data_IF_177087216311
#
_entry.id   IF_177087216311
#
_cell.length_a   1.000
_cell.length_b   1.000
_cell.length_c   1.000
_cell.angle_alpha   90.00
_cell.angle_beta   90.00
_cell.angle_gamma   90.00
#
_symmetry.space_group_name_H-M   'P 1'
#
loop_
_entity.id
_entity.type
_entity.pdbx_description
1 polymer ?
#
# COMPACT_ATOMS: atom_id res chain seq x y z
N UNK A 1 -3.60 13.03 3.02
CA UNK A 1 -3.81 11.88 2.21
C UNK A 1 -5.13 11.70 1.36
N UNK A 2 -5.25 11.89 0.03
CA UNK A 2 -6.43 11.59 -0.35
C UNK A 2 -5.98 9.95 -0.70
N UNK A 3 -7.25 9.20 -0.35
CA UNK A 3 -7.98 7.90 -0.85
C UNK A 3 -7.57 7.67 -1.99
N UNK A 4 -6.18 6.52 -2.39
CA UNK A 4 -5.54 6.11 -4.09
C UNK A 4 -7.35 5.93 -4.42
N UNK A 5 -7.96 6.31 -5.61
CA UNK A 5 -8.56 5.29 -7.26
C UNK A 5 -8.19 3.99 -6.86
N UNK A 6 -9.38 3.61 -7.52
CA UNK A 6 -9.32 1.84 -7.45
C UNK A 6 -8.42 1.75 -9.04
N UNK A 7 -7.52 1.10 -9.21
CA UNK A 7 -6.54 1.09 -10.23
C UNK A 7 -5.57 1.64 -10.10
N UNK A 8 -5.19 2.49 -9.48
CA UNK A 8 -3.53 3.65 -8.96
C UNK A 8 -2.74 2.23 -8.20
N UNK A 9 -1.68 2.80 -9.20
CA UNK A 9 -0.67 1.73 -8.75
C UNK A 9 0.48 2.55 -7.29
N UNK A 10 0.09 2.33 -6.45
CA UNK A 10 0.71 2.32 -5.24
C UNK A 10 2.22 1.86 -4.52
N UNK A 11 2.59 2.28 -3.99
CA UNK A 11 3.90 1.89 -2.80
C UNK A 11 3.88 2.45 -1.84
N UNK A 12 4.48 1.96 -0.71
CA UNK A 12 4.72 2.24 0.46
C UNK A 12 5.87 3.33 0.63
N UNK A 13 5.62 4.22 1.21
CA UNK A 13 6.40 5.29 1.59
C UNK A 13 7.49 5.13 2.61
N UNK A 14 8.53 6.28 2.39
CA UNK A 14 10.12 5.98 3.45
C UNK A 14 9.52 5.79 4.57
N UNK A 15 8.58 6.36 5.23
CA UNK A 15 8.48 6.12 6.62
C UNK A 15 7.57 4.49 6.90
N UNK A 16 7.13 4.02 6.71
CA UNK A 16 6.37 2.85 6.32
C UNK A 16 7.85 2.36 6.46
N UNK A 17 8.79 2.10 5.62
CA UNK A 17 9.84 1.35 5.30
C UNK A 17 10.67 1.13 6.50
N UNK A 18 11.11 2.49 7.26
CA UNK A 18 11.37 2.89 8.23
C UNK A 18 11.08 2.05 9.28
N UNK A 19 9.61 1.76 9.74
CA UNK A 19 8.89 1.34 10.65
C UNK A 19 9.00 -0.17 10.36
N UNK A 20 8.92 -0.85 9.16
CA UNK A 20 8.42 -1.73 9.05
C UNK A 20 9.66 -2.88 8.51
N UNK A 21 10.35 -2.33 8.15
CA UNK A 21 11.76 -3.03 6.79
C UNK A 21 11.72 -3.20 5.81
N UNK A 22 10.22 -2.84 5.11
CA UNK A 22 9.54 -3.46 3.77
C UNK A 22 9.16 -2.62 2.97
N UNK A 23 9.63 -2.71 1.71
CA UNK A 23 8.56 -1.77 0.66
C UNK A 23 8.26 -2.83 0.27
N UNK A 24 6.96 -2.32 -0.01
CA UNK A 24 5.64 -2.87 -1.04
C UNK A 24 5.33 -2.14 -2.25
N UNK A 25 5.14 -2.50 -3.58
CA UNK A 25 4.18 -2.43 -4.33
C UNK A 25 3.42 -2.97 -4.52
N UNK A 26 2.21 -1.84 -4.96
CA UNK A 26 0.71 -2.86 -5.16
C UNK A 26 0.02 -1.59 -6.23
N UNK A 27 -1.32 -2.09 -6.04
CA UNK A 27 -2.25 -1.55 -6.92
C UNK A 27 -3.80 -1.24 -5.88
N UNK A 28 -4.36 -0.22 -5.87
CA UNK A 28 -5.54 0.30 -5.28
C UNK A 28 -6.69 -0.77 -5.45
N UNK A 29 -7.14 -1.31 -4.88
CA UNK A 29 -8.69 -2.31 -5.13
C UNK A 29 -10.11 -1.87 -4.77
N UNK A 30 -9.84 -0.95 -3.52
CA UNK A 30 -10.84 -0.40 -2.89
C UNK A 30 -10.08 0.62 -1.65
N UNK A 31 -11.75 1.50 -1.70
CA UNK A 31 -11.03 2.88 -0.76
C UNK A 31 -12.07 2.50 0.70
N UNK A 32 -11.90 2.53 1.88
CA UNK A 32 -12.83 2.97 2.99
C UNK A 32 -12.12 4.62 3.51
N UNK A 33 -13.23 5.80 2.58
CA UNK A 33 -12.81 6.98 3.33
C UNK A 33 -13.69 7.46 4.39
N UNK A 34 -14.21 6.62 5.42
CA UNK A 34 -14.47 6.93 6.84
C UNK A 34 -13.67 7.77 7.54
N UNK A 35 -13.33 8.24 7.98
CA UNK A 35 -12.78 8.89 9.43
C UNK A 35 -12.89 8.05 10.44
N UNK A 36 -11.95 8.32 11.44
CA UNK A 36 -10.72 8.62 11.51
C UNK A 36 -9.58 8.08 10.76
N UNK A 37 -9.86 6.65 10.18
CA UNK A 37 -8.76 5.88 9.75
C UNK A 37 -9.02 5.23 8.38
N UNK A 38 -8.72 6.37 7.41
CA UNK A 38 -8.64 6.33 5.98
C UNK A 38 -7.77 5.40 5.27
N UNK A 39 -8.27 4.07 4.92
CA UNK A 39 -7.68 2.62 4.91
C UNK A 39 -8.07 2.82 3.19
N UNK A 40 -7.10 1.88 2.41
CA UNK A 40 -6.83 1.61 0.66
C UNK A 40 -6.32 -0.08 1.11
N UNK A 41 -7.55 -0.27 0.24
CA UNK A 41 -7.16 -2.04 -0.11
C UNK A 41 -6.42 -2.29 -1.12
N UNK A 42 -5.46 -2.89 -0.99
CA UNK A 42 -4.33 -2.61 -2.03
C UNK A 42 -3.90 -4.33 -2.09
N UNK A 43 -3.52 -4.81 -3.37
CA UNK A 43 -3.59 -5.83 -3.86
C UNK A 43 -1.72 -6.00 -4.19
N UNK A 44 -1.27 -6.93 -3.57
CA UNK A 44 0.22 -6.28 -2.99
C UNK A 44 0.87 -7.42 -4.11
N UNK A 45 1.42 -6.48 -5.08
CA UNK A 45 1.89 -7.08 -6.67
C UNK A 45 3.93 -7.67 -6.56
N UNK A 46 4.32 -6.74 -5.57
CA UNK A 46 5.62 -7.20 -5.43
C UNK A 46 6.33 -6.49 -3.71
N UNK A 47 6.94 -6.98 -3.62
CA UNK A 47 7.89 -7.22 -1.84
C UNK A 47 9.27 -7.07 -1.93
N UNK A 48 9.79 -5.73 -1.05
CA UNK A 48 11.38 -5.48 -1.06
C UNK A 48 11.31 -5.72 0.76
N UNK A 49 12.68 -6.13 0.89
CA UNK A 49 13.38 -6.25 2.12
C UNK A 49 12.47 -7.23 2.78
N UNK A 50 12.33 -6.95 4.08
CA UNK A 50 11.42 -8.14 5.18
C UNK A 50 10.29 -8.18 4.46
N UNK A 51 9.95 -9.18 3.64
CA UNK A 51 8.86 -10.02 3.05
C UNK A 51 8.13 -10.93 3.40
N UNK A 52 6.37 -11.03 3.83
CA UNK A 52 5.90 -11.83 3.94
C UNK A 52 4.99 -12.73 2.99
N UNK A 53 5.68 -13.31 1.99
CA UNK A 53 5.69 -14.57 1.08
C UNK A 53 3.67 -14.75 0.83
N UNK A 54 2.93 -14.73 1.87
CA UNK A 54 1.66 -15.08 2.14
C UNK A 54 0.75 -13.94 1.66
N UNK A 55 0.98 -12.68 1.61
CA UNK A 55 0.53 -11.80 1.64
C UNK A 55 0.72 -11.12 -0.06
N UNK A 56 1.95 -11.50 -0.85
CA UNK A 56 1.63 -11.64 -2.20
C UNK A 56 0.29 -11.71 -3.24
N UNK A 57 0.13 -10.99 -3.77
CA UNK A 57 -0.87 -11.57 -5.03
C UNK A 57 -2.32 -10.93 -3.96
N UNK A 58 -2.21 -10.69 -2.96
CA UNK A 58 -3.54 -10.97 -1.82
C UNK A 58 -3.82 -9.53 -1.80
N UNK A 59 -5.24 -9.20 -1.49
CA UNK A 59 -5.65 -8.21 -0.78
C UNK A 59 -5.37 -7.86 0.74
N UNK A 60 -4.71 -6.91 1.11
CA UNK A 60 -3.93 -6.20 2.17
C UNK A 60 -4.95 -4.63 2.21
N UNK A 61 -5.40 -4.61 3.79
CA UNK A 61 -5.51 -3.38 4.29
C UNK A 61 -4.57 -2.74 4.39
N UNK A 62 -4.32 -1.22 4.11
CA UNK A 62 -3.23 -0.59 4.36
C UNK A 62 -3.88 0.58 4.83
N UNK A 63 -3.21 1.46 5.44
CA UNK A 63 -3.29 2.92 6.06
C UNK A 63 -3.15 3.89 5.23
N UNK A 64 -3.96 4.71 4.40
CA UNK A 64 -3.61 5.62 2.87
C UNK A 64 -2.46 5.89 3.09
N UNK A 65 -2.17 7.01 4.36
CA UNK A 65 -1.04 7.57 5.16
C UNK A 65 0.05 6.71 4.75
N UNK A 66 -0.17 5.36 4.97
CA UNK A 66 1.69 4.42 4.22
C UNK A 66 1.87 4.61 2.96
N UNK A 67 0.76 4.95 2.20
CA UNK A 67 1.09 4.74 0.93
C UNK A 67 1.35 6.20 0.00
N UNK A 68 1.84 5.95 -1.08
CA UNK A 68 1.91 7.01 -2.31
C UNK A 68 2.05 6.82 -3.91
N UNK A 69 2.05 7.49 -4.47
CA UNK A 69 2.25 6.72 -6.00
C UNK A 69 3.08 6.72 -6.15
N UNK A 70 2.72 5.10 -6.68
CA UNK A 70 4.32 4.28 -7.07
C UNK A 70 4.85 5.45 -8.62
N UNK A 71 5.89 5.74 -8.41
CA UNK A 71 6.61 6.11 -9.66
C UNK A 71 8.00 5.27 -10.46
N UNK A 72 7.41 4.45 -11.26
CA UNK A 72 8.51 4.17 -12.10
C UNK A 72 9.79 4.36 -12.32
N UNK A 73 11.07 3.92 -11.98
CA UNK A 73 12.38 5.01 -12.22
C UNK A 73 12.46 4.18 -13.83
#
# INVERSE_FOLDING_TARGET
>A
MHPFPVGTRVETNEEYFKQWGRKVIGTSVAMNPMPPNIMTIVRWDFQEGKTIPAQTGHNVLMMSKDLQLHQPN
#
